data_IF_249319612885
#
_entry.id   IF_249319612885
#
_cell.length_a   1.000
_cell.length_b   1.000
_cell.length_c   1.000
_cell.angle_alpha   90.00
_cell.angle_beta   90.00
_cell.angle_gamma   90.00
#
_symmetry.space_group_name_H-M   'P 1'
#
loop_
_entity.id
_entity.type
_entity.pdbx_description
1 polymer ?
#
# COMPACT_ATOMS: atom_id res chain seq x y z
N UNK A 1 64.32 44.09 6.81
CA UNK A 1 64.45 44.58 5.51
C UNK A 1 64.45 43.56 4.26
N UNK A 2 63.44 43.99 3.22
CA UNK A 2 62.90 43.22 2.13
C UNK A 2 64.05 42.96 1.49
N UNK A 3 64.24 41.85 0.66
CA UNK A 3 64.35 41.56 -0.84
C UNK A 3 63.82 40.20 -1.48
N UNK A 4 62.86 39.62 -2.06
CA UNK A 4 62.46 39.86 -2.91
C UNK A 4 63.33 39.80 -4.36
N UNK A 5 63.04 38.09 -4.85
CA UNK A 5 62.92 38.06 -6.45
C UNK A 5 62.47 36.43 -6.55
N UNK A 6 61.61 36.60 -6.77
CA UNK A 6 61.07 35.65 -8.00
C UNK A 6 61.30 34.61 -8.55
N UNK A 7 60.60 33.69 -8.85
CA UNK A 7 60.18 32.56 -10.03
C UNK A 7 58.99 31.85 -9.53
N UNK A 8 58.10 31.88 -10.49
CA UNK A 8 57.54 31.35 -11.74
C UNK A 8 56.87 30.09 -11.29
N UNK A 9 55.81 29.80 -11.31
CA UNK A 9 54.74 28.91 -11.86
C UNK A 9 53.64 29.20 -11.52
N UNK A 10 52.84 29.64 -12.47
CA UNK A 10 51.38 29.87 -12.74
C UNK A 10 50.88 28.36 -14.19
N UNK A 11 50.19 27.69 -13.55
CA UNK A 11 49.45 26.38 -13.94
C UNK A 11 48.49 26.28 -13.11
N UNK A 12 47.30 26.55 -13.58
CA UNK A 12 46.21 25.58 -14.34
C UNK A 12 45.64 24.57 -12.61
N UNK A 13 44.22 24.77 -12.05
CA UNK A 13 42.92 24.19 -12.54
C UNK A 13 42.89 22.72 -13.00
N UNK A 14 42.43 21.93 -11.71
CA UNK A 14 41.45 20.97 -12.23
C UNK A 14 40.87 20.97 -10.82
N UNK A 15 39.55 21.35 -10.89
CA UNK A 15 38.36 21.21 -9.85
C UNK A 15 37.77 19.89 -10.11
N UNK A 16 38.67 18.89 -9.38
CA UNK A 16 37.66 17.59 -9.04
C UNK A 16 36.64 17.61 -8.42
N UNK A 17 35.97 18.34 -8.02
CA UNK A 17 34.05 18.34 -7.63
C UNK A 17 34.18 17.08 -8.29
N UNK A 18 34.40 15.89 -7.40
CA UNK A 18 33.77 14.60 -7.59
C UNK A 18 32.33 14.48 -7.46
N UNK A 19 31.61 14.37 -8.00
CA UNK A 19 30.21 14.59 -8.08
C UNK A 19 29.76 14.01 -7.21
N UNK A 20 29.09 14.25 -6.35
CA UNK A 20 27.87 13.75 -5.45
C UNK A 20 26.92 13.53 -6.51
N UNK A 21 26.95 12.10 -6.92
CA UNK A 21 25.72 11.32 -8.04
C UNK A 21 24.51 11.70 -7.03
N UNK A 22 23.73 12.37 -7.24
CA UNK A 22 22.22 12.57 -6.26
C UNK A 22 21.89 10.97 -6.85
N UNK A 23 22.20 10.02 -5.90
CA UNK A 23 21.42 8.72 -6.39
C UNK A 23 19.87 9.46 -6.11
N UNK A 24 19.48 10.18 -7.24
CA UNK A 24 17.85 10.42 -7.22
C UNK A 24 17.23 8.78 -6.79
N UNK A 25 16.25 8.92 -5.52
CA UNK A 25 15.87 8.02 -5.22
C UNK A 25 14.62 7.81 -6.44
N UNK A 26 14.96 7.48 -7.13
CA UNK A 26 13.62 7.39 -8.33
C UNK A 26 12.29 6.83 -7.49
N UNK A 27 11.62 7.64 -6.80
CA UNK A 27 10.66 6.94 -6.06
C UNK A 27 9.24 6.90 -7.73
N UNK A 28 8.53 5.00 -7.93
CA UNK A 28 8.27 5.40 -9.12
C UNK A 28 6.96 6.11 -8.76
N UNK A 29 6.61 6.27 -9.90
CA UNK A 29 5.83 7.27 -10.20
C UNK A 29 4.17 7.18 -10.96
N UNK A 30 4.10 6.05 -9.30
CA UNK A 30 2.43 6.33 -9.58
C UNK A 30 2.34 5.59 -7.71
N UNK A 31 1.40 6.31 -7.25
CA UNK A 31 1.05 5.44 -5.92
C UNK A 31 -0.43 4.35 -6.41
N UNK A 32 -1.02 4.68 -7.38
CA UNK A 32 -2.27 4.36 -7.68
C UNK A 32 -2.09 3.32 -8.77
N UNK A 33 -3.02 2.01 -9.31
CA UNK A 33 -3.05 1.31 -10.02
C UNK A 33 -4.86 1.21 -10.39
N UNK A 34 -4.83 1.75 -11.80
CA UNK A 34 -6.60 1.38 -12.62
C UNK A 34 -6.24 0.26 -12.84
N UNK A 35 -5.12 -1.03 -13.04
CA UNK A 35 -5.62 -1.95 -13.44
C UNK A 35 -5.72 -3.00 -12.47
N UNK A 36 -5.15 -2.87 -10.78
CA UNK A 36 -5.25 -3.68 -10.01
C UNK A 36 -7.28 -3.27 -9.68
N UNK A 37 -8.25 -4.32 -10.41
CA UNK A 37 -9.36 -3.75 -9.90
C UNK A 37 -10.01 -4.85 -9.31
N UNK A 38 -10.78 -4.35 -7.69
CA UNK A 38 -11.62 -4.95 -7.10
C UNK A 38 -12.67 -6.06 -7.18
N UNK A 39 -12.80 -6.87 -7.16
CA UNK A 39 -14.29 -8.12 -7.73
C UNK A 39 -15.09 -8.18 -6.68
N UNK A 40 -14.25 -8.68 -5.73
CA UNK A 40 -15.59 -9.62 -4.50
C UNK A 40 -14.59 -8.91 -3.31
N UNK A 41 -15.03 -8.93 -2.20
CA UNK A 41 -16.87 -8.49 -2.44
C UNK A 41 -17.32 -7.37 -3.31
N UNK A 42 -18.33 -7.51 -3.41
CA UNK A 42 -18.85 -6.19 -4.72
C UNK A 42 -18.57 -5.10 -3.96
N UNK A 43 -18.89 -3.85 -4.54
CA UNK A 43 -19.52 -2.51 -4.29
C UNK A 43 -20.57 -2.33 -3.47
N UNK A 44 -20.72 -1.90 -2.66
CA UNK A 44 -21.93 -1.48 -1.59
C UNK A 44 -22.54 -3.17 -1.36
N UNK A 45 -21.78 -3.99 -1.19
CA UNK A 45 -22.74 -5.20 -0.82
C UNK A 45 -22.70 -5.13 0.69
N UNK A 46 -23.91 -5.89 1.12
CA UNK A 46 -23.94 -6.47 2.02
C UNK A 46 -23.43 -7.94 2.57
N UNK A 47 -22.65 -8.26 3.51
CA UNK A 47 -21.77 -9.28 3.48
C UNK A 47 -22.34 -10.21 4.63
N UNK A 48 -23.38 -11.18 5.14
CA UNK A 48 -23.38 -11.38 6.40
C UNK A 48 -22.32 -12.87 6.39
N UNK A 49 -21.71 -13.02 7.83
CA UNK A 49 -20.89 -13.69 8.34
C UNK A 49 -20.81 -14.55 9.57
N UNK A 50 -20.58 -15.37 9.89
CA UNK A 50 -20.85 -16.08 11.33
C UNK A 50 -19.36 -16.11 12.07
N UNK A 51 -19.57 -16.31 13.03
CA UNK A 51 -17.96 -16.58 13.88
C UNK A 51 -17.57 -17.49 13.21
N UNK A 52 -17.64 -18.68 12.29
CA UNK A 52 -16.84 -19.42 11.79
C UNK A 52 -16.02 -19.62 10.46
N UNK A 53 -16.52 -18.24 10.04
CA UNK A 53 -16.57 -18.13 8.71
C UNK A 53 -15.35 -17.11 8.20
N UNK A 54 -15.54 -17.20 6.80
CA UNK A 54 -14.23 -16.79 6.56
C UNK A 54 -15.09 -15.68 5.21
N UNK A 55 -14.70 -14.53 5.13
CA UNK A 55 -14.74 -13.10 4.25
C UNK A 55 -14.03 -13.13 3.12
N UNK A 56 -14.00 -13.88 1.76
CA UNK A 56 -12.97 -14.11 0.87
C UNK A 56 -13.32 -12.77 -0.17
N UNK A 57 -12.05 -11.58 -0.33
CA UNK A 57 -11.32 -10.54 -0.70
C UNK A 57 -10.72 -11.77 -2.25
N UNK A 58 -11.19 -11.13 -3.53
CA UNK A 58 -10.66 -10.76 -4.44
C UNK A 58 -10.35 -10.21 -5.33
N UNK A 59 -9.60 -10.11 -6.26
CA UNK A 59 -8.44 -8.82 -7.48
C UNK A 59 -8.26 -9.56 -8.31
N UNK A 60 -8.42 -8.33 -9.26
CA UNK A 60 -7.24 -8.57 -10.75
C UNK A 60 -6.04 -8.36 -10.46
N UNK A 61 -5.01 -9.77 -11.17
CA UNK A 61 -3.81 -9.09 -11.29
C UNK A 61 -3.20 -8.08 -11.68
N UNK A 62 -2.71 -7.11 -11.22
CA UNK A 62 -2.52 -6.00 -12.48
C UNK A 62 -1.68 -5.65 -13.38
N UNK A 63 -1.90 -5.42 -14.78
CA UNK A 63 -1.12 -5.06 -15.63
C UNK A 63 -0.06 -4.00 -15.79
N UNK A 64 -0.23 -2.92 -14.82
CA UNK A 64 0.83 -1.72 -15.06
C UNK A 64 2.11 -2.06 -14.09
N UNK A 65 2.26 -3.42 -13.34
CA UNK A 65 3.42 -4.07 -12.50
C UNK A 65 3.70 -5.38 -12.72
N UNK A 66 5.13 -5.55 -12.59
CA UNK A 66 5.19 -6.82 -12.80
C UNK A 66 6.01 -7.08 -11.70
N UNK A 67 6.43 -9.04 -11.70
CA UNK A 67 7.46 -9.26 -10.40
C UNK A 67 5.98 -9.52 -8.48
N UNK A 68 5.40 -8.84 -9.07
CA UNK A 68 4.30 -9.01 -7.72
C UNK A 68 4.72 -9.97 -6.71
N UNK A 69 5.55 -9.26 -5.72
CA UNK A 69 5.34 -9.99 -4.41
C UNK A 69 4.71 -10.30 -3.20
N UNK A 70 3.91 -9.26 -3.28
CA UNK A 70 2.62 -9.20 -1.96
C UNK A 70 1.56 -8.55 -2.35
N UNK A 71 0.37 -9.08 -1.88
CA UNK A 71 -0.73 -7.71 -2.16
C UNK A 71 -1.25 -7.56 -0.11
N UNK A 72 -1.66 -6.81 -0.15
CA UNK A 72 -2.68 -6.32 1.14
C UNK A 72 -4.02 -5.81 0.94
N UNK A 73 -4.65 -6.34 2.12
CA UNK A 73 -6.71 -6.02 2.11
C UNK A 73 -6.40 -5.13 3.11
N UNK A 74 -6.49 -3.73 2.70
CA UNK A 74 -6.80 -2.60 3.63
C UNK A 74 -7.96 -2.55 3.91
N UNK A 75 -8.51 -2.88 5.11
CA UNK A 75 -10.18 -2.60 5.73
C UNK A 75 -9.98 -1.33 6.62
N UNK A 76 -10.71 -0.26 7.02
CA UNK A 76 -11.27 0.66 7.78
C UNK A 76 -12.61 1.07 7.40
N UNK A 77 -13.39 1.63 8.78
CA UNK A 77 -14.45 2.37 8.88
C UNK A 77 -14.53 3.61 7.57
N UNK A 78 -13.21 4.22 7.52
CA UNK A 78 -13.18 5.53 7.09
C UNK A 78 -12.55 5.49 5.48
N UNK A 79 -12.77 6.22 4.19
CA UNK A 79 -12.41 5.46 3.16
C UNK A 79 -11.07 6.50 2.99
N UNK A 80 -10.05 7.02 3.87
CA UNK A 80 -9.24 7.54 3.58
C UNK A 80 -8.36 6.51 4.51
N UNK A 81 -8.13 5.85 5.58
CA UNK A 81 -7.34 4.76 6.04
C UNK A 81 -7.01 5.56 6.98
N UNK A 82 -7.48 6.51 7.35
CA UNK A 82 -6.43 7.31 8.62
C UNK A 82 -7.16 7.34 9.96
N UNK A 83 -8.49 6.90 10.30
CA UNK A 83 -8.84 6.83 11.31
C UNK A 83 -8.34 5.86 12.93
N UNK A 84 -7.30 4.98 12.24
CA UNK A 84 -6.80 4.70 13.33
C UNK A 84 -6.97 2.65 13.64
N UNK A 85 -8.59 3.12 13.31
CA UNK A 85 -9.13 1.86 13.13
C UNK A 85 -8.96 0.69 11.42
N UNK A 86 -7.42 0.62 11.29
CA UNK A 86 -6.93 -0.04 10.20
C UNK A 86 -6.61 -1.56 10.34
N UNK A 87 -7.35 -2.80 9.69
CA UNK A 87 -6.99 -3.73 9.87
C UNK A 87 -5.97 -3.93 8.18
N UNK A 88 -4.91 -4.75 8.32
CA UNK A 88 -3.64 -4.96 7.01
C UNK A 88 -3.57 -6.12 7.13
N UNK A 89 -4.05 -7.34 6.13
CA UNK A 89 -3.60 -8.39 6.08
C UNK A 89 -2.95 -8.63 4.43
N UNK A 90 -1.93 -9.60 4.69
CA UNK A 90 -1.09 -9.91 3.48
C UNK A 90 -1.24 -11.00 2.76
N UNK A 91 -1.03 -11.43 1.78
CA UNK A 91 -1.02 -12.30 0.95
C UNK A 91 0.63 -12.46 -0.15
N UNK A 92 0.78 -13.34 -0.86
CA UNK A 92 1.71 -14.02 -1.06
C UNK A 92 1.79 -13.93 -2.63
N UNK A 93 1.55 -13.63 -3.73
CA UNK A 93 1.36 -13.18 -4.87
C UNK A 93 -0.07 -13.75 -5.59
N UNK A 94 -0.96 -14.50 -4.51
CA UNK A 94 -2.55 -14.84 -4.93
C UNK A 94 -3.27 -13.65 -5.00
N UNK A 95 -4.21 -13.55 -6.15
CA UNK A 95 -4.79 -12.39 -6.05
C UNK A 95 -6.45 -12.56 -5.69
N UNK A 96 -6.47 -13.65 -3.83
CA UNK A 96 -7.46 -13.68 -3.08
C UNK A 96 -6.83 -13.79 -2.13
N UNK A 97 -7.63 -13.49 -0.86
CA UNK A 97 -7.07 -13.42 0.37
C UNK A 97 -8.60 -14.14 1.18
N UNK A 98 -8.60 -15.23 1.85
CA UNK A 98 -9.41 -14.99 3.28
C UNK A 98 -9.06 -15.00 4.08
N UNK A 99 -10.00 -14.25 4.74
CA UNK A 99 -10.42 -13.24 6.06
C UNK A 99 -11.40 -13.62 6.80
N UNK A 100 -10.70 -14.87 8.02
CA UNK A 100 -11.55 -15.46 9.06
C UNK A 100 -12.10 -14.13 10.05
N UNK A 101 -13.36 -14.35 10.38
CA UNK A 101 -14.02 -13.56 11.02
C UNK A 101 -13.11 -13.25 12.65
N UNK A 102 -12.21 -14.06 13.06
CA UNK A 102 -11.50 -14.02 14.43
C UNK A 102 -10.34 -12.56 14.05
N UNK A 103 -9.52 -12.19 12.57
CA UNK A 103 -9.10 -11.58 12.31
C UNK A 103 -10.06 -10.50 11.93
N UNK A 104 -11.18 -10.58 11.58
CA UNK A 104 -11.91 -9.09 11.29
C UNK A 104 -12.57 -8.84 12.77
N UNK A 105 -12.82 -9.12 13.85
CA UNK A 105 -12.58 -8.72 14.88
C UNK A 105 -11.64 -7.99 15.49
N UNK A 106 -10.47 -8.58 14.88
CA UNK A 106 -9.08 -7.40 15.10
C UNK A 106 -9.40 -5.72 15.14
N UNK A 107 -10.25 -5.47 14.32
CA UNK A 107 -10.83 -4.55 14.29
C UNK A 107 -11.76 -3.18 15.21
N UNK A 108 -10.55 -2.63 15.75
CA UNK A 108 -11.58 -2.18 17.09
C UNK A 108 -13.58 -1.55 16.50
N UNK A 109 -13.17 -0.99 15.44
CA UNK A 109 -14.80 -0.52 14.88
C UNK A 109 -15.34 -1.59 14.81
N UNK A 110 -14.80 -3.00 14.49
CA UNK A 110 -15.94 -4.55 14.74
C UNK A 110 -15.99 -5.32 15.66
N UNK A 111 -16.60 -4.92 17.02
CA UNK A 111 -16.33 -5.49 17.95
C UNK A 111 -18.43 -6.20 17.85
N UNK A 112 -17.89 -7.17 18.60
CA UNK A 112 -19.43 -8.40 18.77
C UNK A 112 -20.55 -7.53 18.88
N UNK A 113 -20.69 -6.60 19.60
CA UNK A 113 -21.75 -5.65 19.86
C UNK A 113 -22.49 -5.15 19.15
N UNK A 114 -21.42 -4.67 17.46
CA UNK A 114 -21.85 -4.19 16.55
C UNK A 114 -22.68 -5.18 15.47
N UNK A 115 -23.78 -5.10 15.50
CA UNK A 115 -24.25 -6.43 14.54
C UNK A 115 -23.97 -5.94 12.52
N UNK A 116 -23.87 -4.86 12.49
CA UNK A 116 -23.76 -4.73 11.32
C UNK A 116 -22.85 -3.38 11.32
N UNK A 117 -21.75 -3.37 10.00
CA UNK A 117 -20.79 -2.04 10.39
C UNK A 117 -20.48 -1.35 8.44
N UNK A 118 -20.12 -0.65 8.18
CA UNK A 118 -20.29 -0.11 7.09
C UNK A 118 -18.62 -0.04 7.32
N UNK A 119 -17.79 -0.82 6.03
CA UNK A 119 -16.17 -0.56 6.15
C UNK A 119 -16.26 -0.56 4.71
N UNK A 120 -14.71 0.26 4.14
CA UNK A 120 -14.19 0.42 3.27
C UNK A 120 -13.14 -0.61 2.97
N UNK A 121 -13.07 -1.12 1.65
CA UNK A 121 -11.58 -1.71 1.96
C UNK A 121 -11.08 -1.82 0.47
N UNK A 122 -10.08 -1.68 0.24
CA UNK A 122 -8.95 -1.43 -0.88
C UNK A 122 -8.16 -2.35 -0.65
N UNK A 123 -7.03 -2.64 -1.77
CA UNK A 123 -6.17 -3.89 -1.88
C UNK A 123 -4.61 -2.89 -2.57
N UNK A 124 -3.51 -2.85 -1.43
CA UNK A 124 -2.03 -2.59 -2.58
C UNK A 124 -1.54 -3.92 -3.11
N UNK A 125 -0.72 -3.66 -3.99
CA UNK A 125 0.01 -4.62 -4.57
C UNK A 125 1.86 -4.03 -4.18
N UNK A 126 2.67 -5.02 -4.24
CA UNK A 126 3.95 -4.38 -3.96
C UNK A 126 4.75 -5.40 -4.83
N UNK A 127 5.51 -4.94 -5.53
CA UNK A 127 6.81 -5.56 -6.37
C UNK A 127 8.59 -4.57 -5.84
N UNK A 128 8.92 -5.79 -5.12
CA UNK A 128 10.70 -5.16 -4.22
C UNK A 128 9.66 -4.08 -3.53
N UNK A 129 10.41 -2.88 -3.68
CA UNK A 129 10.63 -1.57 -3.12
C UNK A 129 9.23 -0.57 -3.52
N UNK A 130 8.22 -1.27 -4.37
CA UNK A 130 7.44 -0.30 -4.70
C UNK A 130 5.94 -0.72 -4.63
N UNK A 131 5.06 -0.36 -4.20
CA UNK A 131 3.74 -0.31 -4.01
C UNK A 131 2.31 0.36 -4.58
N UNK A 132 1.83 0.01 -4.92
CA UNK A 132 0.80 0.47 -5.84
C UNK A 132 -0.93 0.14 -4.91
N UNK A 133 -1.78 1.44 -4.86
CA UNK A 133 -2.97 0.81 -4.26
C UNK A 133 -3.92 0.88 -5.51
N UNK A 134 -4.86 -0.17 -5.47
CA UNK A 134 -5.38 0.14 -6.12
C UNK A 134 -6.63 1.27 -6.21
N UNK A 135 -6.96 2.03 -7.35
CA UNK A 135 -7.58 3.25 -7.73
C UNK A 135 -9.42 3.09 -6.74
N UNK A 136 -9.82 1.82 -6.84
CA UNK A 136 -10.89 1.77 -6.58
C UNK A 136 -10.85 1.72 -4.95
N UNK A 137 -11.66 2.10 -4.08
CA UNK A 137 -12.53 1.83 -2.38
C UNK A 137 -13.49 1.48 -2.74
N UNK A 138 -14.30 -0.26 -1.80
CA UNK A 138 -15.37 -0.21 -2.01
C UNK A 138 -15.85 -0.61 -0.97
N UNK A 139 -16.44 0.89 -0.78
CA UNK A 139 -17.95 0.32 0.74
C UNK A 139 -18.59 -0.89 0.55
N UNK A 140 -18.50 -1.83 1.51
CA UNK A 140 -18.74 -2.78 2.15
C UNK A 140 -20.07 -3.03 3.37
N UNK A 141 -20.68 -3.60 3.42
CA UNK A 141 -21.39 -3.26 4.87
C UNK A 141 -21.14 -4.88 5.21
N UNK A 142 -20.47 -5.61 6.30
CA UNK A 142 -20.37 -6.61 7.38
C UNK A 142 -21.44 -6.80 7.96
N UNK A 143 -22.19 -7.76 8.21
CA UNK A 143 -23.26 -7.86 9.07
C UNK A 143 -23.11 -9.07 9.73
N UNK A 144 -23.24 -9.22 11.07
CA UNK A 144 -23.42 -10.61 12.15
C UNK A 144 -24.38 -11.59 12.06
N UNK A 145 -23.71 -13.10 11.91
CA UNK A 145 -25.57 -13.45 11.72
C UNK A 145 -25.28 -14.38 13.35
N UNK A 146 -26.25 -14.15 14.01
CA UNK A 146 -26.12 -14.44 15.49
C UNK A 146 -26.00 -15.93 15.50
#
# INVERSE_FOLDING_TARGET
MKTLSYLFLLSLLFTFACGEQPTTIEIPARTISDSLALLTPAINSVNTIGLSDTLKFVWRKPTDISNITRYRVVLDTDSDFTNGSVLRVETLGDTSLALPYSRLNELSAFTSSQRSKLLNYTVFVASGNFELRSKDIFPITITLNP
#
